data_IF_289074793056
#
_entry.id   IF_289074793056
#
_cell.length_a   1.000
_cell.length_b   1.000
_cell.length_c   1.000
_cell.angle_alpha   90.00
_cell.angle_beta   90.00
_cell.angle_gamma   90.00
#
_symmetry.space_group_name_H-M   'P 1'
#
loop_
_entity.id
_entity.type
_entity.pdbx_description
1 polymer ?
#
# COMPACT_ATOMS: atom_id res chain seq x y z
N UNK A 1 8.07 -9.75 12.67
CA UNK A 1 7.05 -8.88 12.10
C UNK A 1 6.65 -8.45 10.96
N UNK A 2 5.29 -8.44 10.73
CA UNK A 2 4.59 -8.59 9.22
C UNK A 2 4.24 -7.30 8.99
N UNK A 3 4.54 -6.56 8.17
CA UNK A 3 5.09 -5.08 7.67
C UNK A 3 3.73 -5.39 6.23
N UNK A 4 2.84 -4.37 6.59
CA UNK A 4 1.99 -4.15 5.32
C UNK A 4 2.82 -2.99 4.55
N UNK A 5 2.59 -2.75 3.16
CA UNK A 5 2.60 -1.21 2.74
C UNK A 5 1.52 -1.64 0.84
N UNK A 6 0.46 -0.08 1.08
CA UNK A 6 -0.41 -0.42 0.10
C UNK A 6 -0.17 0.94 -0.73
N UNK A 7 -0.37 0.07 -1.55
CA UNK A 7 -0.60 1.00 -2.96
C UNK A 7 -1.12 0.85 -4.18
N UNK A 8 -2.31 1.00 -4.46
CA UNK A 8 -2.87 0.80 -5.39
C UNK A 8 -2.72 0.04 -7.05
N UNK A 9 -1.51 0.92 -7.52
CA UNK A 9 -1.39 1.05 -8.58
C UNK A 9 0.00 0.85 -8.99
N UNK A 10 1.19 0.20 -9.65
CA UNK A 10 2.29 0.43 -10.09
C UNK A 10 1.98 1.03 -11.67
N UNK A 11 3.06 2.21 -11.51
CA UNK A 11 3.31 3.11 -12.78
C UNK A 11 4.39 2.77 -13.16
N UNK A 12 5.07 2.89 -14.16
CA UNK A 12 6.80 2.38 -14.24
C UNK A 12 7.38 4.13 -14.26
N UNK A 13 6.52 5.11 -14.63
CA UNK A 13 7.06 6.22 -15.18
C UNK A 13 6.74 7.41 -13.78
N UNK A 14 5.75 6.98 -12.41
CA UNK A 14 5.80 7.62 -11.77
C UNK A 14 6.67 7.60 -10.35
N UNK A 15 6.89 8.67 -9.70
CA UNK A 15 7.95 8.93 -8.95
C UNK A 15 7.32 8.02 -7.14
N UNK A 16 6.49 7.85 -7.38
CA UNK A 16 5.68 7.30 -6.09
C UNK A 16 5.99 5.82 -5.91
N UNK A 17 6.05 5.26 -7.32
CA UNK A 17 5.93 3.90 -7.29
C UNK A 17 7.25 3.07 -7.34
N UNK A 18 8.10 4.05 -7.86
CA UNK A 18 9.64 3.91 -7.69
C UNK A 18 10.22 4.22 -6.31
N UNK A 19 9.51 4.97 -5.44
CA UNK A 19 9.31 4.80 -4.33
C UNK A 19 9.60 3.86 -3.07
N UNK A 20 7.99 3.58 -3.65
CA UNK A 20 7.79 2.08 -3.17
C UNK A 20 8.64 0.62 -3.37
N UNK A 21 8.90 1.14 -4.37
CA UNK A 21 9.86 -0.21 -5.03
C UNK A 21 11.23 -0.13 -4.11
N UNK A 22 11.57 0.95 -3.98
CA UNK A 22 13.16 1.27 -3.26
C UNK A 22 12.78 1.24 -1.96
N UNK A 23 11.80 1.12 -1.32
CA UNK A 23 11.42 1.27 0.11
C UNK A 23 11.16 0.06 0.58
N UNK A 24 10.56 -1.21 -0.48
CA UNK A 24 10.63 -2.33 -0.25
C UNK A 24 11.80 -3.06 -0.26
N UNK A 25 12.44 -2.66 -1.18
CA UNK A 25 13.66 -3.56 -1.60
C UNK A 25 14.65 -3.07 -0.30
N UNK A 26 14.43 -2.15 0.75
CA UNK A 26 15.42 -1.57 1.59
C UNK A 26 15.05 -2.57 2.96
N UNK A 27 13.74 -2.71 2.85
CA UNK A 27 13.16 -3.15 4.22
C UNK A 27 13.45 -4.54 4.09
N UNK A 28 13.47 -6.02 2.76
CA UNK A 28 13.40 -6.61 2.50
C UNK A 28 14.73 -7.23 2.80
N UNK A 29 15.79 -6.37 3.53
CA UNK A 29 16.98 -6.66 3.90
C UNK A 29 16.54 -6.80 4.90
N UNK A 30 16.12 -6.45 6.36
CA UNK A 30 16.05 -6.80 7.25
C UNK A 30 15.42 -8.18 7.76
N UNK A 31 16.00 -9.07 8.37
CA UNK A 31 15.32 -10.43 8.55
C UNK A 31 13.97 -10.40 9.41
N UNK A 32 14.04 -9.60 10.23
CA UNK A 32 13.17 -9.46 11.02
C UNK A 32 12.06 -8.92 10.72
N UNK A 33 11.73 -8.65 9.84
CA UNK A 33 10.83 -8.33 8.54
C UNK A 33 9.90 -9.12 7.45
N UNK A 34 8.73 -9.64 7.60
CA UNK A 34 7.97 -10.34 6.51
C UNK A 34 7.44 -8.97 5.50
N UNK A 35 7.77 -8.38 4.87
CA UNK A 35 7.50 -7.24 4.21
C UNK A 35 6.16 -7.56 3.04
N UNK A 36 4.98 -7.38 3.04
CA UNK A 36 3.99 -7.60 2.00
C UNK A 36 3.47 -6.47 1.24
N UNK A 37 3.36 -6.21 -0.06
CA UNK A 37 3.07 -4.99 -0.65
C UNK A 37 1.55 -5.77 -0.93
N UNK A 38 0.41 -5.12 -0.44
CA UNK A 38 -1.25 -5.19 -0.70
C UNK A 38 -1.45 -3.80 -2.12
N UNK A 39 -1.47 -4.87 -3.48
CA UNK A 39 -1.90 -3.85 -4.38
C UNK A 39 -2.57 -4.41 -5.48
N UNK A 40 -3.73 -3.39 -6.28
CA UNK A 40 -4.43 -4.53 -7.97
C UNK A 40 -3.48 -5.24 -8.19
N UNK A 41 -2.69 -4.58 -8.79
CA UNK A 41 -1.31 -5.13 -9.60
C UNK A 41 -0.05 -4.56 -9.60
N UNK A 42 1.27 -5.46 -9.42
CA UNK A 42 2.20 -5.58 -9.13
C UNK A 42 3.49 -6.54 -9.72
N UNK A 43 4.59 -5.98 -9.70
CA UNK A 43 5.35 -6.90 -9.94
C UNK A 43 6.80 -7.43 -9.24
N UNK A 44 6.65 -8.98 -9.02
CA UNK A 44 7.19 -9.69 -7.65
C UNK A 44 8.60 -9.44 -7.61
N UNK A 45 8.97 -8.93 -6.60
CA UNK A 45 10.81 -9.18 -6.51
C UNK A 45 11.25 -9.77 -5.52
N UNK A 46 12.31 -9.89 -5.62
CA UNK A 46 12.66 -10.88 -4.58
C UNK A 46 13.07 -9.89 -2.96
N UNK A 47 12.55 -11.30 -1.96
CA UNK A 47 12.62 -10.26 -0.44
C UNK A 47 11.23 -9.96 -0.05
N UNK A 48 10.79 -9.41 -0.88
CA UNK A 48 8.99 -9.16 -0.46
C UNK A 48 7.66 -9.84 -0.98
N UNK A 49 6.89 -9.57 -0.38
CA UNK A 49 5.72 -10.62 -0.89
C UNK A 49 4.50 -9.38 -1.96
N UNK A 50 3.49 -9.95 -2.59
CA UNK A 50 2.54 -9.87 -3.32
C UNK A 50 1.65 -9.82 -2.84
N UNK A 51 0.45 -8.81 -2.28
CA UNK A 51 -0.84 -9.20 -1.91
C UNK A 51 -1.69 -8.90 -3.00
N UNK A 52 -2.50 -9.93 -4.14
CA UNK A 52 -3.02 -8.94 -4.55
C UNK A 52 -4.55 -8.38 -4.57
N UNK A 53 -5.09 -7.21 -4.51
CA UNK A 53 -6.39 -7.11 -3.77
C UNK A 53 -6.76 -6.18 -5.20
N UNK A 54 -7.87 -6.66 -6.13
CA UNK A 54 -8.25 -6.09 -7.15
C UNK A 54 -9.66 -6.55 -7.58
N UNK A 55 -10.54 -6.12 -6.96
CA UNK A 55 -12.21 -6.13 -6.91
C UNK A 55 -12.57 -5.73 -8.14
N UNK A 56 -13.11 -6.07 -8.75
CA UNK A 56 -14.23 -5.52 -10.05
C UNK A 56 -14.74 -3.83 -10.17
N UNK A 57 -14.60 -3.02 -10.55
CA UNK A 57 -15.22 -1.82 -10.31
C UNK A 57 -15.63 -1.37 -12.02
N UNK A 58 -16.97 -0.88 -11.63
CA UNK A 58 -17.60 -0.51 -12.94
C UNK A 58 -17.64 1.38 -13.36
N UNK A 59 -16.74 2.25 -12.32
CA UNK A 59 -16.43 3.64 -12.09
C UNK A 59 -15.23 3.74 -11.60
N UNK A 60 -14.73 5.21 -11.98
CA UNK A 60 -13.62 5.43 -10.90
C UNK A 60 -13.99 5.70 -9.24
N UNK A 61 -14.86 5.85 -8.90
CA UNK A 61 -15.02 5.69 -7.36
C UNK A 61 -15.22 4.66 -6.80
N UNK A 62 -16.04 3.57 -7.79
CA UNK A 62 -16.21 2.05 -7.10
C UNK A 62 -14.74 1.61 -7.29
N UNK A 63 -13.75 2.11 -8.16
CA UNK A 63 -12.69 1.60 -8.53
C UNK A 63 -11.65 2.05 -7.05
N UNK A 64 -11.72 3.00 -6.40
CA UNK A 64 -11.30 3.81 -5.55
C UNK A 64 -11.53 3.21 -4.52
N UNK A 65 -12.90 3.51 -4.01
CA UNK A 65 -13.49 2.62 -2.61
C UNK A 65 -13.63 0.97 -2.58
N UNK A 66 -13.71 0.66 -3.25
CA UNK A 66 -13.53 -0.48 -3.46
C UNK A 66 -12.54 -1.67 -3.34
N UNK A 67 -11.53 -0.75 -3.84
CA UNK A 67 -9.95 -1.13 -3.43
C UNK A 67 -9.62 -0.68 -1.90
N UNK A 68 -10.19 0.41 -1.59
CA UNK A 68 -9.85 0.58 -0.09
C UNK A 68 -10.61 -0.20 0.98
N UNK A 69 -11.57 -0.83 0.62
CA UNK A 69 -12.46 -1.75 1.42
C UNK A 69 -11.78 -3.03 1.73
N UNK A 70 -11.24 -3.26 0.42
CA UNK A 70 -10.92 -4.86 -0.02
C UNK A 70 -9.88 -4.71 0.62
N UNK A 71 -8.79 -3.94 0.56
CA UNK A 71 -7.45 -4.00 1.45
C UNK A 71 -7.32 -4.09 2.60
N UNK A 72 -8.53 -3.07 3.24
CA UNK A 72 -8.89 -2.68 4.67
C UNK A 72 -9.07 -4.10 5.78
N UNK A 73 -9.53 -4.99 4.86
CA UNK A 73 -9.94 -6.24 4.98
C UNK A 73 -8.48 -6.93 5.50
N UNK A 74 -7.74 -6.66 5.26
CA UNK A 74 -6.24 -7.52 5.11
C UNK A 74 -5.87 -7.03 6.24
N UNK A 75 -5.84 -5.76 6.71
CA UNK A 75 -5.06 -4.87 7.79
C UNK A 75 -5.04 -5.77 9.03
N UNK A 76 -6.08 -6.54 10.03
CA UNK A 76 -5.69 -7.46 10.54
C UNK A 76 -4.95 -8.37 10.91
N UNK A 77 -4.17 -8.80 9.30
CA UNK A 77 -3.35 -10.06 9.02
C UNK A 77 -1.51 -9.61 9.76
N UNK A 78 -1.63 -8.14 9.81
CA UNK A 78 0.00 -7.51 10.07
C UNK A 78 -0.03 -7.00 11.22
N UNK A 79 1.43 -6.65 11.77
CA UNK A 79 1.12 -5.78 13.07
C UNK A 79 1.41 -4.43 12.55
N UNK A 80 2.35 -3.90 11.51
CA UNK A 80 2.24 -2.24 11.41
C UNK A 80 1.60 -2.45 9.42
N UNK A 81 0.71 -1.48 9.17
CA UNK A 81 0.06 -1.25 7.88
C UNK A 81 0.47 0.08 7.23
N UNK A 82 1.22 0.54 7.00
CA UNK A 82 1.54 1.86 6.20
C UNK A 82 0.96 1.83 4.78
N UNK A 83 -0.11 2.63 5.12
CA UNK A 83 -0.65 2.92 3.28
C UNK A 83 0.20 4.57 2.69
N UNK A 84 0.04 4.32 1.37
CA UNK A 84 -0.10 5.13 0.37
C UNK A 84 -1.34 5.56 0.03
N UNK A 85 -1.95 5.49 -0.09
CA UNK A 85 -3.84 5.48 -0.29
C UNK A 85 -4.78 5.78 0.90
N UNK A 86 -5.35 6.74 1.11
CA UNK A 86 -6.77 7.44 1.75
C UNK A 86 -7.51 5.92 2.25
N UNK A 87 -7.04 5.33 3.10
CA UNK A 87 -7.62 4.00 3.98
C UNK A 87 -7.67 4.36 5.39
N UNK A 88 -8.41 4.28 5.92
CA UNK A 88 -8.82 4.43 7.22
C UNK A 88 -8.34 2.64 8.21
N UNK A 89 -7.83 2.69 9.35
CA UNK A 89 -7.43 1.77 10.14
C UNK A 89 -6.22 1.46 9.75
N UNK A 90 -5.38 2.15 8.58
CA UNK A 90 -3.77 1.78 8.63
C UNK A 90 -3.53 2.21 9.54
N UNK A 91 -2.25 1.94 10.22
CA UNK A 91 -1.38 2.53 11.29
C UNK A 91 -0.41 3.34 11.02
N UNK A 92 -0.16 3.58 9.56
CA UNK A 92 0.35 4.49 9.19
C UNK A 92 -0.05 4.89 7.72
N UNK A 93 -0.32 6.39 7.46
CA UNK A 93 -0.67 7.27 6.37
C UNK A 93 0.47 8.01 5.74
N UNK A 94 1.10 7.42 4.95
CA UNK A 94 2.08 8.74 4.12
C UNK A 94 0.89 9.56 3.19
N UNK A 95 0.75 10.74 3.41
CA UNK A 95 0.67 11.96 2.35
C UNK A 95 1.12 12.17 1.40
N UNK A 96 1.39 11.09 0.17
CA UNK A 96 2.27 11.41 -1.04
C UNK A 96 1.79 13.06 -1.71
N UNK A 97 1.06 13.89 -1.43
CA UNK A 97 0.67 14.71 -1.88
C UNK A 97 0.51 16.18 -1.05
N UNK A 98 1.30 15.91 0.10
CA UNK A 98 1.49 16.67 1.18
C UNK A 98 0.16 16.41 1.62
N UNK A 99 0.08 17.02 3.14
CA UNK A 99 -1.53 17.38 4.17
C UNK A 99 -1.27 19.08 4.15
N UNK A 100 -2.53 20.15 3.91
CA UNK A 100 -2.71 20.70 4.72
C UNK A 100 -3.24 20.90 5.85
N UNK A 101 -2.76 21.57 6.90
CA UNK A 101 -2.64 21.31 8.45
C UNK A 101 -4.25 21.90 8.88
N UNK A 102 -5.24 22.46 7.86
CA UNK A 102 -6.59 22.40 8.56
C UNK A 102 -7.29 21.32 7.96
N UNK A 103 -6.75 20.01 7.42
CA UNK A 103 -7.18 18.61 7.28
C UNK A 103 -7.07 17.75 8.63
N UNK A 104 -6.31 18.22 9.48
CA UNK A 104 -5.58 17.82 10.64
C UNK A 104 -6.19 18.17 12.24
N UNK A 105 -6.81 19.14 11.61
CA UNK A 105 -7.97 19.58 12.96
C UNK A 105 -9.42 18.81 13.41
#
# INVERSE_FOLDING_TARGET
>A
MKLAIVRQTYNPNGGAERFVSRALNVLAQDTALDVTLIARQWEDAAGWKTLTVNPSFRNRLDRESGFADAAAAQFTQFDIVQSHERIPGATIFRAGDGVHATWLE
#
